data_IF_580876196440
#
_entry.id   IF_580876196440
#
_cell.length_a   1.000
_cell.length_b   1.000
_cell.length_c   1.000
_cell.angle_alpha   90.00
_cell.angle_beta   90.00
_cell.angle_gamma   90.00
#
_symmetry.space_group_name_H-M   'P 1'
#
loop_
_entity.id
_entity.type
_entity.pdbx_description
1 polymer ?
#
# COMPACT_ATOMS: atom_id res chain seq x y z
N UNK A 1 -2.75 14.43 -2.31
CA UNK A 1 -3.94 13.31 -2.81
C UNK A 1 -3.27 12.39 -2.94
N UNK A 2 -3.94 11.58 -1.95
CA UNK A 2 -2.77 10.23 -2.16
C UNK A 2 -3.89 8.90 -3.46
N UNK A 3 -3.03 8.57 -3.97
CA UNK A 3 -3.30 7.66 -5.47
C UNK A 3 -3.99 6.69 -5.06
N UNK A 4 -5.18 6.15 -5.79
CA UNK A 4 -6.24 5.08 -5.72
C UNK A 4 -5.22 3.82 -6.57
N UNK A 5 -4.33 2.81 -5.66
CA UNK A 5 -3.70 1.96 -5.57
C UNK A 5 -4.68 0.30 -5.94
N UNK A 6 -5.09 0.61 -4.44
CA UNK A 6 -5.69 -0.45 -3.77
C UNK A 6 -6.94 -0.05 -3.11
N UNK A 7 -8.25 -0.87 -3.92
CA UNK A 7 -9.40 -0.71 -3.48
C UNK A 7 -9.87 -1.37 -2.19
N UNK A 8 -10.82 -0.42 -1.27
CA UNK A 8 -11.32 -1.39 -0.12
C UNK A 8 -11.83 -2.89 -0.27
N UNK A 9 -12.09 -3.14 -1.75
CA UNK A 9 -12.63 -4.67 -1.85
C UNK A 9 -11.27 -5.43 -1.67
N UNK A 10 -10.47 -4.49 -2.82
CA UNK A 10 -8.66 -5.44 -2.99
C UNK A 10 -8.68 -5.98 -1.63
N UNK A 11 -8.28 -4.89 -0.22
CA UNK A 11 -8.01 -4.92 0.61
C UNK A 11 -8.24 -5.74 1.74
N UNK A 12 -10.30 -5.53 1.62
CA UNK A 12 -10.49 -6.54 2.49
C UNK A 12 -10.65 -7.95 2.55
N UNK A 13 -10.25 -8.37 0.61
CA UNK A 13 -10.57 -9.73 0.46
C UNK A 13 -9.13 -10.23 0.45
N UNK A 14 -8.04 -9.24 0.83
CA UNK A 14 -6.48 -9.63 1.04
C UNK A 14 -5.79 -10.50 2.47
N UNK A 15 -7.13 -9.28 3.50
CA UNK A 15 -6.90 -9.96 4.70
C UNK A 15 -8.13 -10.57 5.11
N UNK A 16 -9.12 -11.00 4.39
CA UNK A 16 -10.17 -11.92 4.44
C UNK A 16 -11.02 -11.66 5.40
N UNK A 17 -11.69 -10.57 5.10
CA UNK A 17 -12.32 -9.70 5.78
C UNK A 17 -13.57 -9.68 4.67
N UNK A 18 -14.96 -9.98 5.41
CA UNK A 18 -16.17 -10.10 4.56
C UNK A 18 -17.44 -9.44 4.78
N UNK A 19 -17.25 -8.55 5.78
CA UNK A 19 -18.20 -7.40 6.48
C UNK A 19 -17.37 -6.25 6.31
N UNK A 20 -18.72 -4.75 6.58
CA UNK A 20 -18.43 -3.63 6.61
C UNK A 20 -18.06 -2.14 7.48
N UNK A 21 -18.39 -3.20 8.87
CA UNK A 21 -18.12 -2.24 10.01
C UNK A 21 -16.90 -2.30 10.48
N UNK A 22 -15.93 -2.13 9.58
CA UNK A 22 -14.55 -1.66 9.58
C UNK A 22 -14.01 -0.77 8.26
N UNK A 23 -14.98 -0.62 7.50
CA UNK A 23 -14.58 0.25 5.69
C UNK A 23 -14.25 1.47 6.35
N UNK A 24 -14.48 2.43 7.84
CA UNK A 24 -13.76 3.36 7.99
C UNK A 24 -12.30 3.48 7.91
N UNK A 25 -12.14 1.91 8.59
CA UNK A 25 -10.76 1.67 9.38
C UNK A 25 -9.69 1.13 8.53
N UNK A 26 -10.45 0.82 7.26
CA UNK A 26 -9.27 0.21 5.91
C UNK A 26 -9.34 1.27 5.25
N UNK A 27 -9.86 2.35 5.47
CA UNK A 27 -10.17 3.54 4.13
C UNK A 27 -8.59 4.16 5.18
N UNK A 28 -8.52 4.15 6.52
CA UNK A 28 -7.29 5.19 6.97
C UNK A 28 -6.11 4.13 7.13
N UNK A 29 -6.01 2.65 6.70
CA UNK A 29 -4.94 1.64 6.59
C UNK A 29 -4.51 1.77 5.27
N UNK A 30 -5.56 1.69 4.26
CA UNK A 30 -4.90 1.92 2.94
C UNK A 30 -4.30 3.72 2.54
N UNK A 31 -4.48 4.57 3.04
CA UNK A 31 -4.41 5.54 2.98
C UNK A 31 -2.62 5.82 3.51
N UNK A 32 -2.86 5.21 4.87
CA UNK A 32 -0.78 5.07 5.42
C UNK A 32 -0.44 4.04 4.75
N UNK A 33 -0.65 3.34 4.58
CA UNK A 33 -0.11 2.28 3.78
C UNK A 33 0.71 2.40 2.32
N UNK A 34 -0.40 2.90 1.88
CA UNK A 34 -0.21 3.70 0.46
C UNK A 34 0.79 4.97 0.63
N UNK A 35 1.01 5.69 1.66
CA UNK A 35 2.04 6.72 1.29
C UNK A 35 3.17 6.31 2.23
N UNK A 36 3.18 4.96 2.90
CA UNK A 36 4.53 4.29 3.81
C UNK A 36 5.31 4.01 2.35
N UNK A 37 4.36 3.05 1.38
CA UNK A 37 5.23 2.55 0.48
C UNK A 37 5.45 3.23 -0.73
N UNK A 38 5.33 4.18 -1.51
CA UNK A 38 5.93 5.04 -2.13
C UNK A 38 6.23 6.29 -1.79
N UNK A 39 6.69 6.66 -0.32
CA UNK A 39 7.87 7.26 0.40
C UNK A 39 9.06 6.45 -0.03
N UNK A 40 8.74 5.29 0.37
CA UNK A 40 10.42 4.36 -0.26
C UNK A 40 10.42 4.04 -1.78
N UNK A 41 9.58 4.46 -2.23
CA UNK A 41 9.72 4.01 -4.00
C UNK A 41 9.59 5.27 -4.94
N UNK A 42 10.67 5.93 -4.25
CA UNK A 42 10.65 7.21 -4.73
C UNK A 42 10.86 7.52 -6.14
N UNK A 43 11.71 6.32 -6.32
CA UNK A 43 11.73 6.40 -8.02
C UNK A 43 10.82 6.19 -9.14
N UNK A 44 9.64 5.74 -9.00
CA UNK A 44 8.09 5.26 -9.08
C UNK A 44 7.39 6.43 -8.30
N UNK A 45 6.90 7.21 -9.71
CA UNK A 45 5.92 8.36 -9.64
C UNK A 45 4.64 7.85 -10.25
N UNK A 46 3.62 7.97 -9.87
CA UNK A 46 2.26 8.39 -10.45
C UNK A 46 2.14 9.15 -11.52
N UNK A 47 2.02 9.29 -12.90
CA UNK A 47 2.00 10.34 -13.78
C UNK A 47 0.52 11.35 -13.26
N UNK A 48 1.07 12.59 -13.75
CA UNK A 48 0.52 13.75 -13.25
C UNK A 48 -1.28 13.70 -13.66
N UNK A 49 -1.54 13.04 -14.93
CA UNK A 49 -2.61 12.52 -15.60
C UNK A 49 -3.24 10.89 -15.82
N UNK A 50 -2.81 10.68 -14.38
CA UNK A 50 -2.98 9.16 -13.81
C UNK A 50 -4.76 8.63 -13.58
N UNK A 51 -5.27 7.72 -14.47
CA UNK A 51 -6.96 7.90 -14.42
C UNK A 51 -6.60 6.14 -13.10
N UNK A 52 -8.21 6.12 -12.42
CA UNK A 52 -8.37 5.26 -12.15
C UNK A 52 -8.06 3.86 -13.20
N UNK A 53 -7.35 2.63 -12.85
CA UNK A 53 -7.07 1.73 -13.99
C UNK A 53 -5.72 1.79 -14.52
N UNK A 54 -5.03 2.80 -14.71
CA UNK A 54 -3.82 2.59 -15.41
C UNK A 54 -2.81 1.78 -14.30
N UNK A 55 -1.82 1.28 -15.31
CA UNK A 55 -1.02 -0.19 -14.23
C UNK A 55 0.19 0.26 -13.64
N UNK A 56 -0.02 0.00 -12.56
CA UNK A 56 0.30 0.18 -11.44
C UNK A 56 1.46 -0.99 -11.08
N UNK A 57 2.76 -0.92 -11.01
CA UNK A 57 3.50 -2.59 -11.12
C UNK A 57 3.00 -3.41 -10.13
N UNK A 58 2.55 -4.06 -10.31
CA UNK A 58 2.48 -5.11 -9.24
C UNK A 58 3.02 -5.22 -8.15
N UNK A 59 4.18 -5.29 -8.12
CA UNK A 59 5.24 -5.09 -6.92
C UNK A 59 4.75 -3.82 -5.88
N UNK A 60 4.44 -2.36 -6.71
CA UNK A 60 3.24 -1.90 -5.79
C UNK A 60 2.48 -2.13 -4.90
N UNK A 61 1.65 -2.50 -6.08
CA UNK A 61 0.52 -2.67 -5.44
C UNK A 61 0.15 -4.05 -4.08
N UNK A 62 1.42 -4.97 -4.22
CA UNK A 62 1.48 -6.31 -3.41
C UNK A 62 2.22 -5.55 -1.94
N UNK A 63 3.28 -4.88 -2.35
CA UNK A 63 3.95 -4.09 -1.17
C UNK A 63 2.73 -3.72 -0.40
N UNK A 64 1.67 -2.69 -0.86
CA UNK A 64 0.98 -1.90 -0.17
C UNK A 64 -0.24 -2.96 0.41
N UNK A 65 -0.70 -4.00 0.21
CA UNK A 65 -1.57 -5.22 0.79
C UNK A 65 -0.81 -5.93 1.52
N UNK A 66 0.97 -6.23 1.77
CA UNK A 66 1.64 -6.61 2.46
C UNK A 66 1.18 -5.71 3.83
N UNK A 67 1.72 -4.07 3.77
CA UNK A 67 1.34 -3.39 4.70
C UNK A 67 -0.26 -3.04 5.27
N UNK A 68 -0.62 -3.36 4.73
CA UNK A 68 -2.30 -3.33 5.00
C UNK A 68 -2.44 -4.80 6.11
N UNK A 69 -2.12 -5.84 5.75
CA UNK A 69 -2.40 -7.16 6.49
C UNK A 69 -1.46 -7.04 7.72
N UNK A 70 -0.23 -6.67 7.65
CA UNK A 70 0.96 -6.26 8.72
C UNK A 70 0.03 -5.15 9.78
N UNK A 71 -0.48 -4.01 9.24
CA UNK A 71 -1.11 -2.65 9.81
C UNK A 71 -2.71 -3.26 10.61
N UNK A 72 -3.20 -4.14 10.12
CA UNK A 72 -4.43 -4.63 11.06
C UNK A 72 -3.90 -5.81 11.41
N UNK A 73 -2.99 -6.57 11.36
CA UNK A 73 -3.27 -7.66 12.31
C UNK A 73 -1.84 -7.52 13.57
N UNK A 74 -1.35 -6.67 13.53
CA UNK A 74 0.26 -6.12 14.44
C UNK A 74 -0.40 -4.65 14.75
N UNK A 75 -1.41 -4.31 15.38
CA UNK A 75 -1.90 -2.83 15.55
C UNK A 75 -1.11 -2.36 16.25
N UNK A 76 0.38 -2.78 17.08
CA UNK A 76 0.98 -2.05 17.63
C UNK A 76 2.38 -1.82 17.09
N UNK A 77 2.60 -2.63 15.95
CA UNK A 77 4.02 -2.46 14.85
C UNK A 77 3.41 -2.44 13.67
N UNK A 78 2.08 -2.52 13.50
CA UNK A 78 1.80 -2.21 11.70
C UNK A 78 2.44 -0.65 11.53
N UNK A 79 3.40 0.05 12.12
CA UNK A 79 3.40 1.39 11.60
C UNK A 79 4.98 0.72 10.58
N UNK A 80 5.66 0.20 10.82
CA UNK A 80 6.56 -0.41 10.29
C UNK A 80 6.46 -1.02 9.10
N UNK A 81 7.18 -0.88 7.97
CA UNK A 81 7.04 -1.06 6.95
C UNK A 81 7.98 -2.92 6.90
N UNK A 82 6.90 -4.26 6.72
CA UNK A 82 7.19 -5.58 6.63
C UNK A 82 8.58 -5.54 5.44
N UNK A 83 9.40 -6.56 5.80
CA UNK A 83 10.63 -6.72 5.43
C UNK A 83 10.26 -7.09 3.49
N UNK A 84 8.80 -7.94 3.52
CA UNK A 84 8.45 -8.40 2.50
C UNK A 84 7.93 -7.59 1.36
N UNK A 85 7.53 -6.18 1.88
CA UNK A 85 6.74 -5.26 1.18
C UNK A 85 8.66 -4.63 0.97
N UNK A 86 9.03 -4.11 1.21
CA UNK A 86 10.39 -3.46 1.19
C UNK A 86 11.46 -4.41 0.19
N UNK A 87 11.04 -5.55 -0.02
CA UNK A 87 11.90 -6.12 -0.84
C UNK A 87 11.48 -6.37 -2.09
N UNK A 88 10.05 -5.71 -2.26
CA UNK A 88 9.36 -5.82 -3.64
C UNK A 88 9.79 -4.09 -3.87
N UNK A 89 9.77 -3.23 -3.51
CA UNK A 89 9.54 -2.45 -3.42
C UNK A 89 11.65 -1.19 -3.79
N UNK A 90 12.42 -2.12 -3.21
CA UNK A 90 13.85 -1.91 -2.74
C UNK A 90 14.27 -1.48 -4.50
N UNK A 91 13.74 -1.76 -5.53
CA UNK A 91 14.70 -1.41 -6.72
C UNK A 91 13.92 -0.32 -7.49
N UNK A 92 12.76 -0.02 -6.81
CA UNK A 92 12.58 1.26 -6.84
C UNK A 92 12.95 3.01 -6.43
N UNK A 93 13.70 2.39 -5.39
CA UNK A 93 14.44 3.82 -4.40
C UNK A 93 15.66 4.12 -5.15
N UNK A 94 15.64 5.62 -5.05
CA UNK A 94 16.32 6.25 -5.59
C UNK A 94 17.71 6.16 -4.18
N UNK A 95 19.06 5.58 -4.53
CA UNK A 95 20.36 5.43 -3.52
C UNK A 95 20.72 7.14 -3.65
N UNK A 96 20.29 8.00 -3.11
CA UNK A 96 21.79 9.46 -3.01
C UNK A 96 22.97 8.46 -2.51
N UNK A 97 23.79 9.28 -4.04
CA UNK A 97 25.25 8.81 -3.49
C UNK A 97 26.00 9.97 -2.69
#
# INVERSE_FOLDING_TARGET
MTPDIVSLEEAKLFVRVDHDHEDSLFEVIIQAATDAVLEYADDWKPRDDWLPGDEVPARIRLAILCQIATAYDERQDGADTPEAALRLIRPLRRLSV
#
